data_IF_320915453189
#
_entry.id   IF_320915453189
#
_cell.length_a   1.000
_cell.length_b   1.000
_cell.length_c   1.000
_cell.angle_alpha   90.00
_cell.angle_beta   90.00
_cell.angle_gamma   90.00
#
_symmetry.space_group_name_H-M   'P 1'
#
loop_
_entity.id
_entity.type
_entity.pdbx_description
1 polymer ?
#
# COMPACT_ATOMS: atom_id res chain seq x y z
N UNK A 1 -1.10 -6.77 21.48
CA UNK A 1 -1.98 -6.60 22.74
C UNK A 1 -1.98 -7.85 23.42
N UNK A 2 -2.33 -8.98 22.74
CA UNK A 2 -2.63 -10.05 23.56
C UNK A 2 -1.57 -11.75 24.21
N UNK A 3 -0.13 -10.95 23.93
CA UNK A 3 0.37 -11.99 24.29
C UNK A 3 1.06 -11.57 25.80
N UNK A 4 0.46 -10.30 26.19
CA UNK A 4 1.41 -10.39 26.98
C UNK A 4 1.02 -10.76 28.64
N UNK A 5 -0.82 -11.27 29.07
CA UNK A 5 -0.83 -12.00 29.76
C UNK A 5 -0.38 -13.49 29.67
N UNK A 6 -0.02 -14.03 28.75
CA UNK A 6 0.53 -15.40 28.54
C UNK A 6 1.74 -15.46 28.73
N UNK A 7 2.66 -14.18 28.97
CA UNK A 7 4.08 -13.93 29.46
C UNK A 7 3.86 -14.72 30.56
N UNK A 8 2.92 -14.08 31.30
CA UNK A 8 2.77 -13.77 33.01
C UNK A 8 2.39 -15.01 33.34
N UNK A 9 1.51 -15.78 32.95
CA UNK A 9 0.92 -17.09 33.01
C UNK A 9 2.55 -17.84 33.36
N UNK A 10 3.21 -18.00 31.65
CA UNK A 10 4.40 -18.83 31.86
C UNK A 10 5.40 -18.84 32.60
N UNK A 11 5.65 -17.30 33.11
CA UNK A 11 6.43 -17.44 33.78
C UNK A 11 6.04 -17.64 35.74
N UNK A 12 4.93 -17.41 36.15
CA UNK A 12 4.18 -18.39 37.40
C UNK A 12 4.20 -20.08 37.08
N UNK A 13 4.38 -20.38 35.94
CA UNK A 13 4.21 -21.76 35.43
C UNK A 13 5.60 -22.20 35.53
N UNK A 14 6.61 -21.74 35.43
CA UNK A 14 7.90 -22.12 35.66
C UNK A 14 8.51 -23.40 34.29
N UNK A 15 7.91 -23.07 33.23
CA UNK A 15 8.12 -23.73 32.04
C UNK A 15 8.92 -23.32 30.98
N UNK A 16 9.30 -22.03 31.26
CA UNK A 16 10.39 -21.57 31.25
C UNK A 16 11.22 -20.83 31.29
N UNK A 17 12.25 -20.27 31.39
CA UNK A 17 13.16 -19.38 32.17
C UNK A 17 13.19 -17.67 31.19
N UNK A 18 11.94 -16.87 32.11
CA UNK A 18 12.26 -15.73 31.79
C UNK A 18 13.08 -14.88 32.20
N UNK A 19 14.15 -14.38 31.40
CA UNK A 19 15.23 -13.82 31.55
C UNK A 19 14.99 -12.47 31.35
N UNK A 20 14.74 -11.37 32.35
CA UNK A 20 14.52 -9.61 31.52
C UNK A 20 15.98 -9.78 30.79
N UNK A 21 15.67 -8.43 30.06
CA UNK A 21 16.71 -8.52 28.61
C UNK A 21 17.34 -7.36 29.74
N UNK A 22 19.45 -7.14 29.49
CA UNK A 22 20.24 -6.88 30.63
C UNK A 22 19.82 -5.19 30.05
N UNK A 23 19.51 -3.88 31.17
CA UNK A 23 19.25 -3.20 31.20
C UNK A 23 20.11 -2.13 30.12
N UNK A 24 21.22 -2.43 29.50
CA UNK A 24 22.44 -1.95 28.64
C UNK A 24 21.57 -2.29 27.23
N UNK A 25 20.68 -3.22 26.77
CA UNK A 25 19.86 -3.34 25.58
C UNK A 25 18.56 -2.72 25.51
N UNK A 26 17.91 -2.18 26.74
CA UNK A 26 16.56 -1.75 26.17
C UNK A 26 16.33 -0.21 25.58
N UNK A 27 17.74 0.60 25.69
CA UNK A 27 17.74 1.47 24.54
C UNK A 27 17.66 1.13 23.42
N UNK A 28 17.93 0.16 23.06
CA UNK A 28 18.14 -0.23 21.33
C UNK A 28 16.77 -0.95 21.32
N UNK A 29 16.08 -1.67 21.93
CA UNK A 29 15.09 -2.11 21.83
C UNK A 29 13.70 -0.69 21.60
N UNK A 30 14.23 0.08 22.61
CA UNK A 30 13.06 1.21 21.90
C UNK A 30 13.36 1.78 21.29
N UNK A 31 14.42 2.13 20.41
CA UNK A 31 14.48 2.21 19.20
C UNK A 31 13.35 1.88 18.04
N UNK A 32 13.96 0.60 18.02
CA UNK A 32 13.34 -0.04 17.20
C UNK A 32 11.94 -0.31 17.30
N UNK A 33 11.58 -0.11 18.45
CA UNK A 33 10.13 -0.23 18.66
C UNK A 33 8.95 1.18 18.10
N UNK A 34 10.10 2.36 18.39
CA UNK A 34 9.85 3.78 17.63
C UNK A 34 9.78 3.26 16.14
N UNK A 35 10.78 3.22 15.45
CA UNK A 35 11.11 2.95 14.24
C UNK A 35 10.30 1.77 13.90
N UNK A 36 9.74 0.78 14.22
CA UNK A 36 8.50 0.01 14.11
C UNK A 36 7.22 0.68 13.98
N UNK A 37 6.82 1.52 14.66
CA UNK A 37 5.60 2.35 15.22
C UNK A 37 5.76 3.11 14.49
N UNK A 38 6.79 4.46 13.57
CA UNK A 38 6.63 4.96 12.54
C UNK A 38 6.59 4.33 11.29
N UNK A 39 6.97 2.90 10.80
CA UNK A 39 6.88 2.43 9.52
C UNK A 39 5.61 1.58 9.51
N UNK A 40 4.54 1.69 10.73
CA UNK A 40 3.44 0.90 10.48
C UNK A 40 2.59 1.44 10.23
N UNK A 41 2.53 3.16 11.06
CA UNK A 41 2.03 4.31 10.75
C UNK A 41 2.21 4.85 9.41
N UNK A 42 2.97 4.91 8.82
CA UNK A 42 3.41 5.18 7.20
C UNK A 42 2.74 4.47 6.27
N UNK A 43 2.56 2.99 6.38
CA UNK A 43 1.95 2.07 5.86
C UNK A 43 0.57 2.43 5.58
N UNK A 44 -0.08 2.28 7.10
CA UNK A 44 -1.39 2.82 6.76
C UNK A 44 -2.35 3.93 6.50
N UNK A 45 -1.02 4.47 6.27
CA UNK A 45 -1.26 6.76 5.46
C UNK A 45 -1.18 5.94 4.16
N UNK A 46 -0.09 5.38 3.98
CA UNK A 46 -0.10 5.11 2.17
C UNK A 46 -0.96 3.80 1.79
N UNK A 47 -1.57 2.82 2.57
CA UNK A 47 -2.75 2.63 2.23
C UNK A 47 -4.00 3.11 1.85
N UNK A 48 -4.10 4.15 2.65
CA UNK A 48 -5.09 5.02 2.69
C UNK A 48 -5.48 6.04 1.48
N UNK A 49 -4.08 6.69 0.75
CA UNK A 49 -3.71 6.79 -0.26
C UNK A 49 -4.15 6.57 -1.42
N UNK A 50 -3.30 4.98 -1.63
CA UNK A 50 -3.16 4.01 -2.34
C UNK A 50 -3.51 2.82 -2.43
N UNK A 51 -3.74 1.84 -3.15
CA UNK A 51 -4.23 0.42 -2.81
C UNK A 51 -3.28 -0.79 -2.19
N UNK A 52 -3.94 -1.12 -1.26
CA UNK A 52 -2.85 -2.10 -0.55
C UNK A 52 -1.92 -2.66 -0.69
N UNK A 53 -2.26 -3.27 -2.56
CA UNK A 53 -1.45 -4.12 -3.14
C UNK A 53 -0.18 -3.39 -3.36
N UNK A 54 -0.20 -2.36 -3.43
CA UNK A 54 0.95 -1.15 -4.11
C UNK A 54 1.55 -0.83 -2.61
N UNK A 55 1.05 -0.82 -1.63
CA UNK A 55 1.80 -0.92 -0.75
C UNK A 55 2.61 -1.92 -0.22
N UNK A 56 1.77 -3.17 -0.11
CA UNK A 56 2.80 -4.09 -0.07
C UNK A 56 3.80 -4.70 -0.78
N UNK A 57 3.67 -4.60 -2.39
CA UNK A 57 4.94 -4.43 -3.13
C UNK A 57 5.74 -3.47 -2.71
N UNK A 58 5.83 -2.10 -2.37
CA UNK A 58 6.70 -0.89 -1.83
C UNK A 58 7.46 -1.67 -0.83
N UNK A 59 6.80 -2.31 0.18
CA UNK A 59 7.26 -3.01 1.27
C UNK A 59 8.19 -3.71 1.29
N UNK A 60 8.24 -4.44 0.03
CA UNK A 60 9.16 -5.87 -0.54
C UNK A 60 10.17 -5.34 -0.77
N UNK A 61 10.02 -3.76 -1.57
CA UNK A 61 11.04 -3.28 -1.47
C UNK A 61 12.78 -2.65 -0.83
N UNK A 62 11.77 -3.21 0.40
CA UNK A 62 12.93 -2.48 1.27
C UNK A 62 13.90 -3.60 1.40
N UNK A 63 13.40 -5.26 1.14
CA UNK A 63 14.88 -5.87 0.72
C UNK A 63 16.04 -5.39 0.14
N UNK A 64 15.93 -5.09 -1.28
CA UNK A 64 17.20 -4.51 -1.93
C UNK A 64 17.89 -3.28 -1.32
N UNK A 65 16.93 -2.13 -0.45
CA UNK A 65 17.83 -1.36 0.50
C UNK A 65 18.07 -1.88 1.61
N UNK A 66 17.88 -2.70 2.13
CA UNK A 66 18.43 -3.23 3.14
C UNK A 66 19.98 -3.90 2.82
N UNK A 67 20.13 -4.91 1.88
CA UNK A 67 20.96 -4.95 0.99
C UNK A 67 22.24 -4.23 1.04
N UNK A 68 21.45 -3.07 0.19
CA UNK A 68 22.55 -2.15 -0.33
C UNK A 68 22.69 -1.47 1.39
N UNK A 69 22.40 -1.20 2.14
CA UNK A 69 22.85 -0.61 3.56
C UNK A 69 24.00 -1.44 3.69
N UNK A 70 23.76 -2.84 3.62
CA UNK A 70 24.48 -4.12 4.48
C UNK A 70 25.81 -3.49 3.49
N UNK A 71 26.18 -3.65 2.04
CA UNK A 71 26.74 -3.83 0.82
C UNK A 71 27.69 -2.36 1.55
N UNK A 72 26.98 -1.36 1.77
CA UNK A 72 27.64 -0.08 2.03
C UNK A 72 28.43 0.08 3.61
N UNK A 73 27.74 -0.48 4.75
CA UNK A 73 28.06 -0.36 5.69
C UNK A 73 29.55 -1.45 6.16
N UNK A 74 28.78 -2.56 5.84
CA UNK A 74 30.10 -4.01 6.91
C UNK A 74 30.41 -4.55 5.09
N UNK A 75 30.27 -3.95 4.24
CA UNK A 75 31.31 -4.35 2.91
C UNK A 75 30.88 -6.17 2.70
N UNK A 76 29.68 -6.48 3.00
CA UNK A 76 29.58 -7.86 3.05
C UNK A 76 29.30 -8.25 1.30
N UNK A 77 29.81 -9.37 1.07
CA UNK A 77 29.38 -9.06 -0.56
C UNK A 77 28.69 -10.47 -1.05
N UNK A 78 27.44 -10.32 -1.49
CA UNK A 78 26.05 -11.19 -1.04
C UNK A 78 26.41 -11.88 -2.45
N UNK A 79 25.88 -13.27 -2.10
CA UNK A 79 25.74 -14.42 -3.32
C UNK A 79 25.09 -14.39 -4.42
N UNK A 80 25.12 -14.71 -5.20
CA UNK A 80 24.74 -15.04 -7.05
C UNK A 80 23.26 -15.18 -6.68
N UNK A 81 22.92 -15.68 -6.09
CA UNK A 81 20.98 -16.25 -5.45
C UNK A 81 20.76 -14.86 -5.24
N UNK A 82 21.03 -14.08 -4.38
CA UNK A 82 20.27 -13.27 -3.34
C UNK A 82 20.34 -12.04 -4.58
N UNK A 83 21.70 -11.76 -5.54
CA UNK A 83 21.89 -10.62 -6.21
C UNK A 83 20.32 -10.67 -7.64
N UNK A 84 19.99 -12.67 -8.42
CA UNK A 84 19.22 -12.98 -9.26
C UNK A 84 17.83 -12.41 -8.44
N UNK A 85 17.57 -12.55 -6.83
CA UNK A 85 16.18 -12.61 -6.03
C UNK A 85 15.82 -11.06 -6.54
N UNK A 86 16.74 -10.10 -6.31
CA UNK A 86 16.96 -8.58 -6.34
C UNK A 86 16.52 -7.89 -7.19
N UNK A 87 17.21 -8.84 -8.55
CA UNK A 87 16.94 -8.21 -9.77
C UNK A 87 15.26 -8.49 -10.35
N UNK A 88 14.82 -9.66 -10.03
CA UNK A 88 13.39 -10.17 -10.09
C UNK A 88 12.40 -8.81 -9.22
N UNK A 89 12.73 -8.82 -8.01
CA UNK A 89 12.08 -7.86 -7.01
C UNK A 89 12.07 -6.18 -7.60
N UNK A 90 13.05 -5.55 -8.25
CA UNK A 90 12.85 -4.82 -8.86
C UNK A 90 11.95 -4.47 -9.84
N UNK A 91 12.77 -5.60 -10.97
CA UNK A 91 12.13 -5.51 -12.37
C UNK A 91 9.98 -5.87 -12.18
N UNK A 92 10.25 -6.92 -11.23
CA UNK A 92 8.47 -6.66 -10.66
C UNK A 92 8.08 -5.56 -10.40
N UNK A 93 8.76 -4.57 -9.37
CA UNK A 93 8.06 -3.55 -9.08
C UNK A 93 8.02 -2.27 -10.55
N UNK A 94 9.21 -2.34 -10.89
CA UNK A 94 8.78 -1.15 -12.40
C UNK A 94 7.90 -1.92 -13.00
N UNK A 95 7.57 -2.74 -13.63
CA UNK A 95 6.31 -3.56 -14.19
C UNK A 95 4.90 -2.64 -13.44
N UNK A 96 4.66 -3.33 -12.45
CA UNK A 96 4.22 -2.63 -11.59
C UNK A 96 3.39 -1.40 -11.81
N UNK A 97 4.64 -0.37 -11.49
CA UNK A 97 4.31 1.12 -11.56
C UNK A 97 4.17 1.15 -12.77
N UNK A 98 4.79 1.05 -13.78
CA UNK A 98 4.42 1.01 -15.58
C UNK A 98 2.95 0.72 -15.61
N UNK A 99 2.26 -0.32 -15.61
CA UNK A 99 0.57 -1.11 -15.52
C UNK A 99 0.04 0.05 -15.02
N UNK A 100 0.39 0.29 -13.88
CA UNK A 100 -0.60 1.14 -12.88
C UNK A 100 -0.67 2.68 -13.74
N UNK A 101 0.00 3.49 -14.34
CA UNK A 101 0.30 4.29 -14.74
C UNK A 101 -0.75 4.07 -16.07
N UNK A 102 -0.12 3.34 -16.80
CA UNK A 102 -1.28 2.92 -18.15
C UNK A 102 -2.93 2.20 -17.68
N UNK A 103 -3.30 1.80 -16.60
CA UNK A 103 -4.13 1.80 -16.07
C UNK A 103 -5.23 2.85 -15.73
N UNK A 104 -4.82 3.54 -15.09
CA UNK A 104 -4.79 5.01 -14.58
C UNK A 104 -5.62 6.06 -15.82
N UNK A 105 -4.44 5.97 -16.96
CA UNK A 105 -5.16 6.99 -18.26
C UNK A 105 -5.72 6.21 -18.64
N UNK A 106 -5.90 4.67 -19.14
CA UNK A 106 -7.45 4.07 -20.06
C UNK A 106 -8.65 4.66 -18.71
N UNK A 107 -8.81 4.11 -17.36
CA UNK A 107 -9.64 4.81 -16.77
C UNK A 107 -10.16 6.09 -17.22
N UNK A 108 -9.04 6.81 -17.34
CA UNK A 108 -9.68 8.46 -17.41
C UNK A 108 -10.18 8.93 -18.38
N UNK A 109 -9.63 7.90 -19.59
CA UNK A 109 -9.71 8.29 -20.73
C UNK A 109 -11.44 7.90 -21.15
N UNK A 110 -11.77 6.47 -20.82
CA UNK A 110 -13.11 6.28 -20.31
C UNK A 110 -13.88 6.49 -19.61
N UNK A 111 -13.63 7.73 -18.30
CA UNK A 111 -14.58 8.59 -17.81
C UNK A 111 -14.62 9.61 -18.35
N UNK A 112 -13.64 10.37 -19.12
CA UNK A 112 -13.98 11.53 -19.84
C UNK A 112 -14.91 11.27 -21.32
N UNK A 113 -14.81 10.04 -21.57
CA UNK A 113 -15.70 9.55 -22.75
C UNK A 113 -17.19 9.45 -22.43
N UNK A 114 -17.41 8.89 -21.09
CA UNK A 114 -18.60 9.04 -20.03
C UNK A 114 -19.14 10.41 -20.08
N UNK A 115 -18.21 11.51 -19.53
CA UNK A 115 -18.43 12.91 -18.80
C UNK A 115 -19.03 13.60 -20.30
N UNK A 116 -18.51 13.34 -21.38
CA UNK A 116 -19.23 13.91 -22.80
C UNK A 116 -20.85 13.55 -22.91
N UNK A 117 -21.11 12.46 -22.33
CA UNK A 117 -22.23 11.03 -23.39
C UNK A 117 -23.58 11.56 -22.14
N UNK A 118 -23.27 12.64 -20.94
CA UNK A 118 -24.17 12.63 -19.93
C UNK A 118 -24.81 13.89 -20.11
N UNK A 119 -24.91 14.56 -21.06
CA UNK A 119 -25.72 15.65 -21.00
C UNK A 119 -27.19 15.91 -20.58
N UNK A 120 -28.25 15.88 -19.68
CA UNK A 120 -29.74 15.79 -19.69
C UNK A 120 -30.30 16.58 -21.10
N UNK A 121 -30.58 15.57 -21.68
CA UNK A 121 -32.00 15.79 -22.82
C UNK A 121 -32.61 16.59 -22.25
N UNK A 122 -33.01 18.27 -22.39
CA UNK A 122 -34.03 19.05 -22.17
C UNK A 122 -35.09 18.27 -21.90
N UNK A 123 -36.26 18.37 -21.10
CA UNK A 123 -37.59 17.78 -21.80
C UNK A 123 -37.97 18.54 -23.01
N UNK A 124 -37.93 18.05 -24.06
CA UNK A 124 -39.00 18.38 -25.05
C UNK A 124 -39.93 18.97 -25.36
N UNK A 125 -40.14 20.34 -25.15
CA UNK A 125 -41.48 20.73 -25.11
C UNK A 125 -42.65 20.41 -26.04
N UNK A 126 -43.58 20.55 -25.66
CA UNK A 126 -44.90 19.82 -26.32
C UNK A 126 -45.35 20.92 -27.03
N UNK A 127 -45.41 20.84 -28.25
CA UNK A 127 -45.89 21.94 -29.66
C UNK A 127 -47.30 22.27 -28.96
N UNK A 128 -47.36 23.29 -28.82
CA UNK A 128 -49.24 23.99 -28.54
C UNK A 128 -49.08 24.20 -30.12
N UNK A 129 -50.00 23.54 -30.41
CA UNK A 129 -50.80 24.00 -31.62
C UNK A 129 -52.13 24.53 -31.01
N UNK A 130 -52.94 25.34 -30.94
CA UNK A 130 -54.09 26.62 -30.87
C UNK A 130 -54.37 26.63 -32.28
N UNK A 131 -56.21 26.74 -32.47
CA UNK A 131 -57.26 27.34 -33.24
C UNK A 131 -57.20 26.77 -34.83
N UNK A 132 -58.23 26.44 -35.20
CA UNK A 132 -59.96 27.11 -35.60
C UNK A 132 -60.27 26.15 -36.58
N UNK A 133 -61.75 25.55 -36.58
CA UNK A 133 -63.00 26.20 -36.72
C UNK A 133 -63.30 25.13 -38.17
N UNK A 134 -64.69 24.53 -38.22
CA UNK A 134 -65.25 24.67 -39.10
C UNK A 134 -65.87 23.45 -40.11
N UNK A 135 -67.22 23.01 -39.95
CA UNK A 135 -68.34 22.80 -40.81
C UNK A 135 -68.12 20.92 -40.91
N UNK A 136 -68.74 20.08 -40.49
CA UNK A 136 -70.35 20.07 -41.01
C UNK A 136 -70.88 18.99 -40.27
#
# INVERSE_FOLDING_TARGET
CFLFPSLWILDFTGIEEFAWPPAGVLPNYAIVAVLMALYQTCVLAAIAITSPTFVAMGSVLTIPGAMAWDYFSVGHIESALSITGIVIIVTSFILLVIFSSASKRHLRAHLLHCFCGCIPQPPSATPKAGKATDLV
#
